data_IF_178995791386
#
_entry.id   IF_178995791386
#
_cell.length_a   1.000
_cell.length_b   1.000
_cell.length_c   1.000
_cell.angle_alpha   90.00
_cell.angle_beta   90.00
_cell.angle_gamma   90.00
#
_symmetry.space_group_name_H-M   'P 1'
#
loop_
_entity.id
_entity.type
_entity.pdbx_description
1 polymer ?
#
# COMPACT_ATOMS: atom_id res chain seq x y z
N UNK A 1 -4.86 -37.91 -6.14
CA UNK A 1 -3.76 -37.20 -6.03
C UNK A 1 -4.11 -36.11 -5.36
N UNK A 2 -4.05 -35.91 -3.62
CA UNK A 2 -4.68 -34.55 -3.09
C UNK A 2 -4.48 -33.88 -3.30
N UNK A 3 -4.67 -32.61 -4.57
CA UNK A 3 -4.81 -31.04 -4.69
C UNK A 3 -4.82 -31.11 -2.70
N UNK A 4 -3.60 -30.48 -2.87
CA UNK A 4 -3.50 -29.68 -1.47
C UNK A 4 -3.95 -28.38 -1.73
N UNK A 5 -5.19 -28.22 -0.71
CA UNK A 5 -5.86 -26.37 -1.18
C UNK A 5 -5.16 -25.39 -0.60
N UNK A 6 -4.33 -25.27 -1.87
CA UNK A 6 -3.64 -24.20 -1.28
C UNK A 6 -3.88 -22.98 -0.50
N UNK A 7 -3.91 -22.98 0.52
CA UNK A 7 -5.15 -21.85 1.25
C UNK A 7 -3.67 -20.45 0.99
N UNK A 8 -4.70 -19.60 0.14
CA UNK A 8 -4.07 -18.19 -0.69
C UNK A 8 -4.78 -17.17 0.35
N UNK A 9 -4.00 -16.36 0.77
CA UNK A 9 -4.36 -14.73 1.43
C UNK A 9 -4.35 -13.54 0.74
N UNK A 10 -5.36 -12.39 1.19
CA UNK A 10 -5.31 -11.64 0.02
C UNK A 10 -4.58 -10.39 1.13
N UNK A 11 -4.15 -9.32 0.44
CA UNK A 11 -3.60 -8.02 0.66
C UNK A 11 -3.57 -7.16 0.10
N UNK A 12 -4.44 -6.14 0.79
CA UNK A 12 -4.55 -5.01 -0.22
C UNK A 12 -3.23 -3.61 0.26
N UNK A 13 -2.20 -3.52 -0.94
CA UNK A 13 -1.60 -2.40 -1.19
C UNK A 13 -1.69 -0.87 -1.58
N UNK A 14 -1.35 -0.05 -1.01
CA UNK A 14 -1.95 1.57 -1.28
C UNK A 14 -0.57 2.43 -1.33
N UNK A 15 0.61 1.67 -1.38
CA UNK A 15 1.84 2.45 -1.56
C UNK A 15 2.89 1.67 -2.02
N UNK A 16 4.25 1.52 -1.52
CA UNK A 16 5.53 1.55 -1.95
C UNK A 16 5.48 -0.14 -2.52
N UNK A 17 4.78 -1.04 -2.12
CA UNK A 17 4.12 -2.56 -2.47
C UNK A 17 3.63 -2.27 -3.56
N UNK A 18 2.95 -1.48 -3.98
CA UNK A 18 2.03 -1.58 -5.62
C UNK A 18 3.18 -1.60 -6.53
N UNK A 19 2.52 -2.23 -7.87
CA UNK A 19 3.70 -1.94 -9.18
C UNK A 19 4.34 -1.28 -9.49
N UNK A 20 5.56 -1.14 -10.07
CA UNK A 20 6.60 -0.47 -9.95
C UNK A 20 6.63 0.61 -9.23
N UNK A 21 6.16 0.41 -8.36
CA UNK A 21 7.30 1.07 -7.19
C UNK A 21 8.35 0.67 -6.09
N UNK A 22 9.19 1.33 -4.99
CA UNK A 22 10.10 1.11 -4.77
C UNK A 22 10.73 -0.18 -4.02
N UNK A 23 8.98 -0.91 -3.50
CA UNK A 23 8.77 -2.18 -2.64
C UNK A 23 8.09 -3.01 -3.23
N UNK A 24 8.00 -3.18 -4.99
CA UNK A 24 6.79 -3.56 -5.77
C UNK A 24 6.94 -5.29 -5.08
N UNK A 25 5.41 -5.76 -4.49
CA UNK A 25 5.38 -6.80 -3.93
C UNK A 25 5.18 -8.27 -4.95
N UNK A 26 5.58 -7.70 -6.41
CA UNK A 26 5.84 -8.70 -7.32
C UNK A 26 7.48 -9.37 -7.05
N UNK A 27 7.65 -7.90 -7.83
CA UNK A 27 9.67 -8.48 -7.19
C UNK A 27 10.04 -9.53 -5.94
N UNK A 28 9.54 -8.57 -4.62
CA UNK A 28 9.84 -9.38 -3.76
C UNK A 28 9.20 -10.82 -3.59
N UNK A 29 8.13 -11.33 -3.99
CA UNK A 29 7.85 -12.68 -4.33
C UNK A 29 9.07 -13.27 -4.86
N UNK A 30 9.28 -12.58 -5.93
CA UNK A 30 10.10 -13.24 -7.26
C UNK A 30 11.54 -13.39 -6.72
N UNK A 31 11.98 -12.42 -5.68
CA UNK A 31 13.57 -12.39 -5.32
C UNK A 31 13.68 -13.40 -3.91
N UNK A 32 12.75 -13.94 -3.39
CA UNK A 32 12.32 -15.02 -2.29
C UNK A 32 12.33 -16.64 -2.80
N UNK A 33 11.52 -16.53 -4.65
CA UNK A 33 11.41 -17.46 -5.30
C UNK A 33 10.04 -17.92 -4.34
N UNK A 34 8.96 -17.12 -4.24
CA UNK A 34 7.69 -17.46 -3.95
C UNK A 34 6.69 -17.56 -5.14
N UNK A 35 5.66 -18.26 -4.94
CA UNK A 35 4.88 -17.97 -6.03
C UNK A 35 3.79 -17.11 -6.17
N UNK A 36 3.92 -16.47 -7.78
CA UNK A 36 3.85 -14.82 -7.97
C UNK A 36 2.61 -14.57 -7.47
N UNK A 37 2.26 -13.16 -6.88
CA UNK A 37 1.14 -12.31 -6.42
C UNK A 37 0.57 -12.43 -7.79
N UNK A 38 -0.86 -12.94 -7.91
CA UNK A 38 -1.95 -12.63 -8.40
C UNK A 38 -2.95 -11.13 -7.82
N UNK A 39 -2.63 -10.49 -8.74
CA UNK A 39 -3.51 -9.52 -8.91
C UNK A 39 -5.31 -9.57 -9.02
N UNK A 40 -5.70 -9.00 -8.07
CA UNK A 40 -7.02 -9.14 -8.35
C UNK A 40 -7.59 -8.39 -8.86
N UNK A 41 -7.43 -6.96 -8.44
CA UNK A 41 -8.27 -5.84 -8.54
C UNK A 41 -8.03 -4.49 -7.74
N UNK A 42 -8.69 -3.50 -8.17
CA UNK A 42 -8.73 -2.11 -7.06
C UNK A 42 -9.19 -2.31 -6.74
N UNK A 43 -8.83 -1.92 -5.27
CA UNK A 43 -10.17 -1.38 -4.03
C UNK A 43 -10.10 -0.23 -3.20
N UNK A 44 -10.88 0.20 -2.28
CA UNK A 44 -10.39 1.20 -1.48
C UNK A 44 -10.71 0.57 -0.01
N UNK A 45 -10.12 1.47 0.94
CA UNK A 45 -10.16 1.32 1.96
C UNK A 45 -10.55 2.70 2.49
N UNK A 46 -11.10 2.90 3.65
CA UNK A 46 -11.96 4.33 4.24
C UNK A 46 -10.30 4.94 5.22
N UNK A 47 -9.93 5.81 5.07
CA UNK A 47 -9.04 5.94 6.17
C UNK A 47 -8.29 7.50 6.07
N UNK A 48 -7.24 7.76 6.68
CA UNK A 48 -6.54 9.02 6.31
C UNK A 48 -5.33 8.25 5.80
N UNK A 49 -4.90 9.28 4.96
CA UNK A 49 -3.50 8.67 4.47
C UNK A 49 -2.65 9.82 4.48
N UNK A 50 -1.27 9.23 4.95
CA UNK A 50 -0.21 10.61 5.43
C UNK A 50 0.91 10.28 4.81
N UNK A 51 1.69 11.41 4.20
CA UNK A 51 2.87 11.51 3.71
C UNK A 51 4.05 11.45 4.70
N UNK A 52 4.46 10.25 4.74
CA UNK A 52 5.72 10.05 5.42
C UNK A 52 7.25 10.43 4.58
N UNK A 53 6.92 11.24 3.15
CA UNK A 53 8.18 11.41 1.81
C UNK A 53 8.73 10.06 1.41
N UNK A 54 9.30 9.19 1.67
CA UNK A 54 9.37 8.29 0.69
C UNK A 54 8.17 7.13 0.62
N UNK A 55 7.15 6.81 1.50
CA UNK A 55 6.52 5.87 2.02
C UNK A 55 4.79 6.64 2.27
N UNK A 56 4.34 6.35 2.06
CA UNK A 56 2.43 6.65 2.18
C UNK A 56 2.60 6.13 4.15
N UNK A 57 1.39 6.37 5.30
CA UNK A 57 1.26 6.06 6.09
C UNK A 57 -0.13 5.60 6.18
N UNK A 58 -1.09 4.93 6.31
CA UNK A 58 -2.55 4.71 6.07
C UNK A 58 -3.20 4.37 7.74
N UNK A 59 -4.42 5.07 8.55
CA UNK A 59 -4.52 5.13 9.41
C UNK A 59 -6.29 4.97 9.26
N UNK A 60 -6.50 3.49 9.21
CA UNK A 60 -7.97 3.26 9.08
C UNK A 60 -9.35 3.95 9.78
N UNK A 61 -10.22 5.13 9.00
CA UNK A 61 -11.09 5.79 9.71
C UNK A 61 -12.26 5.69 9.13
N UNK A 62 -13.46 4.73 9.40
CA UNK A 62 -14.69 5.38 8.13
C UNK A 62 -15.05 6.27 7.49
N UNK A 63 -14.74 7.47 8.58
CA UNK A 63 -15.28 8.76 7.58
C UNK A 63 -13.69 9.40 7.76
N UNK A 64 -12.97 8.84 7.21
CA UNK A 64 -11.63 9.33 6.51
C UNK A 64 -12.05 9.28 4.59
N UNK A 65 -11.11 9.64 3.84
CA UNK A 65 -11.01 9.97 2.55
C UNK A 65 -11.17 8.03 2.11
N UNK A 66 -11.25 7.60 0.93
CA UNK A 66 -11.53 6.40 0.18
C UNK A 66 -10.08 6.38 -0.19
N UNK A 67 -9.07 5.58 0.65
CA UNK A 67 -7.59 5.49 0.00
C UNK A 67 -7.40 4.42 -1.00
N UNK A 68 -6.97 4.52 -2.16
CA UNK A 68 -6.98 3.52 -2.84
C UNK A 68 -6.06 2.40 -2.99
N UNK A 69 -6.19 1.17 -3.46
CA UNK A 69 -4.91 0.48 -3.12
C UNK A 69 -5.25 -0.67 -4.10
N UNK A 70 -4.34 -1.57 -4.59
CA UNK A 70 -4.85 -2.93 -5.16
C UNK A 70 -4.78 -4.11 -4.34
N UNK A 71 -5.46 -4.79 -5.01
CA UNK A 71 -5.61 -6.09 -3.78
C UNK A 71 -4.61 -7.25 -4.71
N UNK A 72 -3.92 -8.29 -4.09
CA UNK A 72 -3.58 -8.99 -4.53
C UNK A 72 -4.07 -10.65 -3.73
N UNK A 73 -3.64 -11.83 -4.29
CA UNK A 73 -3.79 -13.01 -4.13
C UNK A 73 -2.51 -13.78 -3.77
N UNK A 74 -2.14 -13.97 -2.76
CA UNK A 74 -0.74 -14.46 -2.60
C UNK A 74 -0.24 -15.62 -1.44
N UNK A 75 0.40 -16.05 -2.00
CA UNK A 75 1.01 -17.35 -0.77
C UNK A 75 1.27 -17.16 0.79
N UNK A 76 0.71 -17.73 1.64
CA UNK A 76 1.03 -17.37 3.10
C UNK A 76 2.11 -16.79 3.48
N UNK A 77 3.24 -18.03 2.97
CA UNK A 77 4.81 -17.50 2.99
C UNK A 77 5.63 -16.68 2.19
N UNK A 78 4.64 -15.39 1.75
CA UNK A 78 5.05 -14.36 1.31
C UNK A 78 4.57 -13.37 2.44
N UNK A 79 3.58 -13.64 3.68
CA UNK A 79 3.42 -12.61 4.65
C UNK A 79 4.79 -12.04 5.93
N UNK A 80 5.60 -13.32 5.77
CA UNK A 80 6.84 -12.53 6.46
C UNK A 80 7.45 -12.01 5.59
N UNK A 81 7.86 -12.02 4.51
CA UNK A 81 8.34 -10.91 3.88
C UNK A 81 8.30 -9.50 3.84
N UNK A 82 6.79 -9.62 3.70
CA UNK A 82 6.21 -8.49 3.49
C UNK A 82 6.03 -7.45 5.37
N UNK A 83 5.99 -8.60 6.25
CA UNK A 83 6.55 -8.26 7.47
C UNK A 83 7.92 -7.42 7.64
N UNK A 84 9.07 -8.07 7.05
CA UNK A 84 10.40 -7.62 6.78
C UNK A 84 10.50 -6.17 6.19
N UNK A 85 9.32 -6.00 5.05
CA UNK A 85 9.66 -5.28 4.17
C UNK A 85 9.34 -3.45 4.85
N UNK A 86 8.03 -3.67 5.47
CA UNK A 86 6.95 -3.07 6.51
C UNK A 86 7.62 -2.88 7.76
N UNK A 87 8.99 -3.54 8.12
CA UNK A 87 9.47 -3.39 9.13
C UNK A 87 8.36 -3.52 10.66
N UNK A 88 7.66 -5.03 10.55
CA UNK A 88 6.93 -4.94 11.41
C UNK A 88 7.31 -6.23 12.65
N UNK A 89 7.39 -5.60 13.55
CA UNK A 89 8.43 -6.70 14.56
C UNK A 89 7.51 -6.98 15.98
N UNK A 90 7.31 -8.03 16.16
CA UNK A 90 6.83 -8.61 18.15
C UNK A 90 7.49 -7.85 18.62
N UNK A 91 6.94 -6.78 19.63
CA UNK A 91 6.90 -6.93 21.26
C UNK A 91 7.69 -5.22 20.71
N UNK A 92 7.18 -4.22 19.49
CA UNK A 92 8.30 -3.05 19.95
C UNK A 92 7.58 -1.45 19.61
N UNK A 93 7.98 -0.50 18.96
CA UNK A 93 7.45 0.87 18.22
C UNK A 93 7.66 0.57 17.13
N UNK A 94 6.86 -0.27 16.45
CA UNK A 94 6.56 -0.60 14.87
C UNK A 94 5.91 0.32 14.72
N UNK A 95 5.95 1.22 13.62
CA UNK A 95 5.76 2.21 13.16
C UNK A 95 4.54 1.85 11.96
N UNK A 96 4.20 0.53 11.58
CA UNK A 96 3.48 -0.36 11.00
C UNK A 96 2.88 -1.65 11.62
N UNK A 97 1.60 -1.77 11.53
CA UNK A 97 0.48 -2.65 12.10
C UNK A 97 0.30 -3.77 11.02
N UNK A 98 0.64 -5.06 11.38
CA UNK A 98 -0.08 -6.03 10.55
C UNK A 98 -1.82 -6.22 10.80
N UNK A 99 -2.65 -5.86 10.25
CA UNK A 99 -4.01 -5.90 10.73
C UNK A 99 -5.15 -6.51 9.40
N UNK A 100 -6.07 -7.08 9.59
CA UNK A 100 -6.87 -7.62 8.70
C UNK A 100 -7.79 -6.66 8.70
N UNK A 101 -8.37 -6.14 7.22
CA UNK A 101 -9.30 -5.24 6.99
C UNK A 101 -10.08 -5.34 6.00
N UNK A 102 -11.56 -5.48 5.94
CA UNK A 102 -12.44 -5.50 4.92
C UNK A 102 -12.11 -4.10 3.68
N UNK A 103 -11.94 -4.50 2.84
CA UNK A 103 -11.15 -3.28 1.73
C UNK A 103 -12.80 -3.89 0.78
N UNK A 104 -13.54 -2.46 0.09
CA UNK A 104 -14.35 -2.59 -1.38
C UNK A 104 -13.33 -2.98 -2.90
N UNK A 105 -13.10 -4.27 -2.85
CA UNK A 105 -12.95 -4.72 -4.43
C UNK A 105 -14.09 -4.46 -5.41
N UNK A 106 -14.29 -3.13 -6.16
CA UNK A 106 -15.68 -2.78 -6.67
C UNK A 106 -16.61 -1.70 -5.55
N UNK A 107 -17.60 -3.32 -5.98
CA UNK A 107 -18.97 -3.12 -4.75
C UNK A 107 -18.59 -4.44 -4.01
N UNK A 108 -17.90 -5.06 -4.26
CA UNK A 108 -17.61 -6.72 -3.21
C UNK A 108 -16.51 -6.33 -1.94
N UNK A 109 -16.83 -6.80 -0.74
CA UNK A 109 -16.09 -6.70 0.37
C UNK A 109 -15.27 -7.83 0.37
N UNK A 110 -14.11 -7.71 0.41
CA UNK A 110 -12.97 -8.61 0.60
C UNK A 110 -11.85 -8.59 2.14
N UNK A 111 -11.93 -9.10 2.64
CA UNK A 111 -10.64 -9.60 3.46
C UNK A 111 -9.63 -9.37 3.05
N UNK A 112 -8.34 -8.22 3.70
CA UNK A 112 -7.41 -8.51 2.93
C UNK A 112 -6.79 -8.10 4.37
N UNK A 113 -4.89 -8.98 4.46
CA UNK A 113 -4.10 -8.12 5.54
C UNK A 113 -3.68 -6.35 4.62
N UNK A 114 -3.48 -5.88 5.89
CA UNK A 114 -3.29 -4.42 5.64
C UNK A 114 -2.37 -3.69 6.79
N UNK A 115 -1.45 -2.98 6.29
CA UNK A 115 -0.37 -2.79 6.43
C UNK A 115 -0.63 -1.13 7.06
N UNK A 116 -1.37 -0.71 7.90
CA UNK A 116 -1.90 0.51 8.64
C UNK A 116 -0.64 0.90 9.39
N UNK A 117 -0.50 2.59 10.08
CA UNK A 117 0.24 2.75 11.03
C UNK A 117 -0.04 2.98 12.15
N UNK A 118 0.91 3.15 13.18
CA UNK A 118 0.28 3.89 14.44
C UNK A 118 -0.26 4.92 14.46
N UNK A 119 -1.79 5.51 14.93
CA UNK A 119 -1.96 6.60 14.98
C UNK A 119 -0.99 8.00 15.56
N UNK A 120 -0.61 7.55 16.48
CA UNK A 120 0.31 8.05 17.24
C UNK A 120 1.35 8.93 16.31
N UNK A 121 2.06 8.06 15.32
CA UNK A 121 3.35 8.37 14.85
C UNK A 121 2.69 9.37 13.58
N UNK A 122 1.40 10.19 13.16
CA UNK A 122 1.18 10.77 12.18
C UNK A 122 0.88 12.01 12.71
N UNK A 123 1.71 12.32 14.25
CA UNK A 123 1.19 13.69 14.54
C UNK A 123 2.16 14.79 14.05
N UNK A 124 1.76 15.54 12.90
CA UNK A 124 2.21 17.13 12.07
C UNK A 124 2.51 16.40 10.86
N UNK A 125 1.58 15.15 9.99
CA UNK A 125 2.03 14.78 8.78
C UNK A 125 0.71 15.63 7.64
N UNK A 126 1.76 15.63 7.06
CA UNK A 126 0.40 16.26 5.98
C UNK A 126 -0.41 15.15 5.48
N UNK A 127 -1.86 15.42 5.31
CA UNK A 127 -2.88 14.69 4.85
C UNK A 127 -3.19 14.34 2.95
N UNK A 128 -2.85 13.34 2.97
CA UNK A 128 -3.46 12.76 1.29
C UNK A 128 -4.39 12.96 0.72
N UNK A 129 -5.47 14.19 0.48
CA UNK A 129 -6.88 13.97 0.78
C UNK A 129 -7.25 13.28 -0.75
N UNK A 130 -6.30 13.13 -1.52
CA UNK A 130 -6.81 12.15 -2.79
C UNK A 130 -6.85 11.03 -2.60
N UNK A 131 -6.53 10.20 -1.60
CA UNK A 131 -6.51 9.06 -0.91
C UNK A 131 -5.67 7.98 -2.03
N UNK A 132 -4.89 8.88 -3.38
CA UNK A 132 -4.08 8.08 -3.95
C UNK A 132 -2.43 8.57 -3.94
N UNK A 133 -1.63 7.85 -3.11
CA UNK A 133 -0.36 7.60 -2.99
C UNK A 133 0.50 7.94 -3.77
N UNK A 134 0.34 7.03 -4.82
CA UNK A 134 1.03 6.88 -5.95
C UNK A 134 0.68 8.55 -7.33
N UNK A 135 -0.48 8.74 -7.37
CA UNK A 135 -0.72 9.78 -8.06
C UNK A 135 -0.16 11.31 -7.49
N UNK A 136 -0.04 11.14 -5.66
CA UNK A 136 0.25 12.25 -5.22
C UNK A 136 1.65 12.55 -5.31
N UNK A 137 2.69 11.04 -4.97
CA UNK A 137 3.88 11.02 -5.16
C UNK A 137 4.44 11.39 -6.34
N UNK A 138 3.78 11.39 -8.05
CA UNK A 138 4.64 11.61 -9.02
C UNK A 138 4.14 13.19 -9.26
N UNK A 139 3.08 13.68 -8.78
CA UNK A 139 2.94 15.21 -8.64
C UNK A 139 3.78 15.86 -7.90
N UNK A 140 4.30 15.31 -7.00
CA UNK A 140 5.40 16.19 -6.15
C UNK A 140 6.52 15.90 -6.75
N UNK A 141 7.05 14.85 -7.26
CA UNK A 141 7.90 14.64 -8.52
C UNK A 141 8.53 15.52 -9.37
N UNK A 142 7.34 15.86 -10.49
CA UNK A 142 7.10 16.61 -11.68
C UNK A 142 7.01 17.88 -10.79
N UNK A 143 8.69 18.71 -11.57
CA UNK A 143 8.83 20.13 -11.24
C UNK A 143 7.78 20.91 -12.26
N UNK A 144 7.06 22.14 -11.84
CA UNK A 144 6.33 22.68 -12.68
C UNK A 144 6.92 22.99 -14.33
N UNK A 145 6.18 22.51 -15.10
CA UNK A 145 7.05 22.72 -16.55
C UNK A 145 6.17 24.04 -17.29
N UNK A 146 7.01 25.17 -16.25
CA UNK A 146 6.14 26.07 -16.63
C UNK A 146 7.12 27.15 -16.17
N UNK A 147 7.98 27.90 -17.77
CA UNK A 147 8.86 28.89 -17.36
C UNK A 147 9.68 29.44 -18.80
N UNK A 148 8.78 29.02 -19.73
CA UNK A 148 9.53 29.48 -21.22
C UNK A 148 9.50 30.30 -21.39
N UNK A 149 9.87 31.62 -21.28
CA UNK A 149 10.57 33.25 -21.53
C UNK A 149 10.18 33.10 -22.84
N UNK A 150 9.88 34.02 -23.50
CA UNK A 150 10.16 34.19 -25.28
C UNK A 150 11.45 35.26 -25.03
N UNK A 151 12.26 34.71 -25.79
CA UNK A 151 13.21 35.63 -25.80
C UNK A 151 13.40 37.17 -26.34
N UNK A 152 14.12 38.57 -26.10
CA UNK A 152 14.13 39.74 -26.59
C UNK A 152 14.35 39.79 -27.99
N UNK A 153 13.39 40.43 -28.64
CA UNK A 153 13.19 40.89 -30.00
C UNK A 153 14.30 41.81 -30.47
#
# INVERSE_FOLDING_TARGET
MTEADHVFVFVFVYGTLRAGEANDLCLAASRRGIAEPKLIGHAMLHGRLYDFGAYPGLVPDPTGTAVRGDVYRIDPGLVPVLDEIEAVYPGGDALFLRETHTVMLGSEPLDCIVYPVDAAQTAGRHVITSGDWVAYRQAREQPARAGGAPGPG
#
